data_IF_124197917146
#
_entry.id   IF_124197917146
#
_cell.length_a   1.000
_cell.length_b   1.000
_cell.length_c   1.000
_cell.angle_alpha   90.00
_cell.angle_beta   90.00
_cell.angle_gamma   90.00
#
_symmetry.space_group_name_H-M   'P 1'
#
loop_
_entity.id
_entity.type
_entity.pdbx_description
1 polymer ?
#
# COMPACT_ATOMS: atom_id res chain seq x y z
N UNK A 1 16.64 -17.36 -7.52
CA UNK A 1 15.45 -16.43 -7.34
C UNK A 1 15.10 -15.60 -8.39
N UNK A 2 13.63 -16.05 -8.66
CA UNK A 2 12.88 -15.53 -9.80
C UNK A 2 13.26 -13.74 -10.10
N UNK A 3 13.19 -12.99 -8.56
CA UNK A 3 13.62 -11.44 -8.90
C UNK A 3 14.95 -11.74 -8.74
N UNK A 4 15.73 -12.31 -8.75
CA UNK A 4 17.38 -11.48 -8.96
C UNK A 4 17.94 -12.14 -10.15
N UNK A 5 17.39 -13.36 -10.66
CA UNK A 5 18.14 -14.07 -12.04
C UNK A 5 17.24 -13.58 -13.08
N UNK A 6 16.17 -12.00 -13.22
CA UNK A 6 15.77 -11.40 -13.95
C UNK A 6 16.42 -10.11 -14.55
N UNK A 7 17.73 -9.82 -13.51
CA UNK A 7 17.98 -8.70 -13.63
C UNK A 7 17.89 -7.26 -13.64
N UNK A 8 16.90 -7.19 -12.72
CA UNK A 8 15.73 -5.80 -13.11
C UNK A 8 16.57 -5.01 -11.80
N UNK A 9 17.58 -5.70 -11.43
CA UNK A 9 18.56 -4.48 -10.31
C UNK A 9 18.01 -4.70 -9.24
N UNK A 10 16.59 -5.35 -8.57
CA UNK A 10 16.00 -4.98 -7.78
C UNK A 10 16.22 -6.15 -6.65
N UNK A 11 16.30 -5.71 -5.18
CA UNK A 11 16.55 -6.83 -4.26
C UNK A 11 15.49 -6.93 -3.26
N UNK A 12 15.18 -8.27 -3.15
CA UNK A 12 13.92 -8.48 -1.88
C UNK A 12 14.66 -8.44 -0.41
N UNK A 13 14.72 -7.54 0.12
CA UNK A 13 15.26 -7.09 0.87
C UNK A 13 14.38 -8.03 2.65
N UNK A 14 13.28 -8.20 2.77
CA UNK A 14 12.34 -8.93 3.42
C UNK A 14 11.53 -9.91 2.64
N UNK A 15 10.93 -10.28 3.67
CA UNK A 15 9.89 -11.87 3.65
C UNK A 15 9.05 -11.35 2.30
N UNK A 16 8.83 -12.04 1.92
CA UNK A 16 7.74 -12.15 0.53
C UNK A 16 6.38 -12.31 1.07
N UNK A 17 6.13 -12.56 2.37
CA UNK A 17 4.60 -12.84 2.79
C UNK A 17 4.28 -13.13 4.35
N UNK A 18 3.25 -13.48 4.56
CA UNK A 18 3.27 -14.16 5.94
C UNK A 18 1.83 -14.65 6.25
N UNK A 19 1.34 -15.82 6.88
CA UNK A 19 0.20 -16.24 6.90
C UNK A 19 -1.18 -15.15 7.45
N UNK A 20 -2.26 -15.22 7.17
CA UNK A 20 -3.17 -14.36 7.74
C UNK A 20 -4.07 -15.24 7.82
N UNK A 21 -5.21 -15.33 8.74
CA UNK A 21 -6.46 -15.86 8.79
C UNK A 21 -7.22 -15.38 10.16
N UNK A 22 -6.98 -15.68 11.63
CA UNK A 22 -8.20 -15.37 12.12
C UNK A 22 -7.83 -13.51 13.34
N UNK A 23 -6.61 -13.27 13.17
CA UNK A 23 -6.04 -12.97 13.92
C UNK A 23 -6.69 -11.07 13.25
N UNK A 24 -6.90 -10.39 14.48
CA UNK A 24 -7.80 -9.26 14.19
C UNK A 24 -6.64 -7.63 14.75
N UNK A 25 -7.43 -6.78 15.10
CA UNK A 25 -6.39 -5.84 15.79
C UNK A 25 -5.92 -5.62 16.47
N UNK A 26 -4.78 -5.41 17.22
CA UNK A 26 -4.10 -4.42 16.82
C UNK A 26 -3.12 -5.14 15.36
N UNK A 27 -3.07 -6.52 14.74
CA UNK A 27 -2.35 -7.10 13.66
C UNK A 27 -3.17 -8.29 13.35
N UNK A 28 -3.30 -8.09 12.13
CA UNK A 28 -3.45 -9.04 11.21
C UNK A 28 -2.64 -10.28 10.48
N UNK A 29 -1.49 -9.63 10.84
CA UNK A 29 -0.11 -10.76 10.30
C UNK A 29 -0.06 -11.20 11.49
N UNK A 30 0.18 -12.57 10.99
CA UNK A 30 0.12 -13.76 11.60
C UNK A 30 1.56 -14.64 10.77
N UNK A 31 2.45 -13.86 10.74
CA UNK A 31 3.81 -13.88 9.97
C UNK A 31 4.59 -14.68 11.34
N UNK A 32 4.48 -14.96 12.35
CA UNK A 32 4.92 -15.43 13.37
C UNK A 32 4.43 -16.85 13.92
N UNK A 33 3.50 -17.04 12.98
CA UNK A 33 3.19 -18.87 12.45
C UNK A 33 4.10 -19.03 11.82
N UNK A 34 3.80 -18.60 10.11
CA UNK A 34 4.72 -18.73 8.85
C UNK A 34 4.78 -17.52 8.27
N UNK A 35 6.13 -17.34 7.78
CA UNK A 35 6.80 -16.03 7.65
C UNK A 35 7.36 -16.55 5.43
N UNK A 36 6.93 -16.31 4.78
CA UNK A 36 7.05 -16.27 3.35
C UNK A 36 9.07 -15.90 3.40
N UNK A 37 9.95 -16.32 3.91
CA UNK A 37 11.24 -15.81 3.98
C UNK A 37 12.48 -16.57 3.58
N UNK A 38 13.59 -16.16 3.10
CA UNK A 38 14.72 -17.19 2.81
C UNK A 38 14.82 -17.96 4.93
N UNK A 39 15.17 -19.34 4.63
CA UNK A 39 15.17 -19.92 5.64
C UNK A 39 13.84 -20.95 6.27
N UNK A 40 12.89 -20.42 5.84
CA UNK A 40 11.60 -20.88 6.16
C UNK A 40 11.49 -22.53 6.11
N UNK A 41 11.22 -23.06 7.10
CA UNK A 41 11.33 -24.82 6.71
C UNK A 41 9.54 -25.45 7.19
N UNK A 42 8.84 -24.19 6.98
CA UNK A 42 7.11 -24.38 7.72
C UNK A 42 7.18 -25.33 5.98
N UNK A 43 5.61 -26.28 6.05
CA UNK A 43 5.61 -26.97 4.54
C UNK A 43 3.95 -26.25 4.52
N UNK A 44 4.07 -26.02 3.51
CA UNK A 44 2.76 -25.25 2.98
C UNK A 44 1.67 -26.31 3.12
N UNK A 45 0.54 -26.46 3.09
CA UNK A 45 -0.63 -27.60 3.30
C UNK A 45 -2.02 -27.00 2.88
N UNK A 46 -2.38 -27.44 2.18
CA UNK A 46 -4.00 -27.06 1.55
C UNK A 46 -4.99 -26.55 2.74
N UNK A 47 -5.34 -25.26 2.21
CA UNK A 47 -6.29 -24.45 3.50
C UNK A 47 -5.21 -23.12 4.26
N UNK A 48 -4.31 -23.48 3.97
CA UNK A 48 -3.17 -22.15 4.56
C UNK A 48 -3.55 -21.21 3.63
N UNK A 49 -3.31 -19.76 4.36
CA UNK A 49 -3.57 -18.72 3.32
C UNK A 49 -2.79 -18.01 4.02
N UNK A 50 -2.59 -16.83 2.85
CA UNK A 50 -1.38 -16.33 2.91
C UNK A 50 -1.59 -14.55 1.97
N UNK A 51 -1.07 -13.73 2.92
CA UNK A 51 -0.83 -12.22 2.03
C UNK A 51 0.70 -11.96 1.44
N UNK A 52 0.45 -12.08 0.12
CA UNK A 52 2.21 -12.25 -0.39
C UNK A 52 1.93 -10.72 -0.66
N UNK A 53 3.57 -10.18 -0.60
CA UNK A 53 3.72 -8.80 -0.62
C UNK A 53 5.29 -8.62 -0.96
N UNK A 54 5.64 -9.32 -2.15
CA UNK A 54 7.54 -9.18 -2.35
C UNK A 54 7.10 -7.64 -2.75
N UNK A 55 8.05 -7.35 -1.82
CA UNK A 55 8.54 -5.67 -1.88
C UNK A 55 10.23 -5.15 -2.59
N UNK A 56 9.81 -5.10 -3.81
CA UNK A 56 11.38 -4.76 -4.39
C UNK A 56 11.96 -3.37 -4.43
N UNK A 57 13.38 -3.53 -3.81
CA UNK A 57 14.07 -1.93 -3.72
C UNK A 57 15.22 -2.09 -5.06
N UNK A 58 15.29 -0.75 -5.17
CA UNK A 58 16.33 -0.56 -6.05
C UNK A 58 16.16 -0.88 -7.72
N UNK A 59 14.86 -1.28 -7.74
CA UNK A 59 14.60 -0.97 -9.27
C UNK A 59 14.56 0.38 -10.18
N UNK A 60 15.31 0.00 -11.14
CA UNK A 60 15.42 1.20 -11.97
C UNK A 60 16.87 1.76 -11.40
N UNK A 61 17.15 1.45 -10.33
CA UNK A 61 18.44 1.96 -9.77
C UNK A 61 17.59 2.93 -8.05
N UNK A 62 16.37 3.55 -7.86
CA UNK A 62 16.68 3.95 -6.65
C UNK A 62 14.70 3.80 -6.31
N UNK A 63 14.22 3.44 -7.62
CA UNK A 63 13.06 3.23 -7.50
C UNK A 63 12.38 1.84 -6.29
N UNK A 64 10.91 1.80 -5.62
CA UNK A 64 10.63 0.94 -5.25
C UNK A 64 9.36 0.07 -5.51
N UNK A 65 9.33 -0.85 -5.88
CA UNK A 65 7.94 -1.47 -6.70
C UNK A 65 7.23 -2.47 -5.59
N UNK A 66 6.30 -2.84 -5.08
CA UNK A 66 5.31 -3.81 -4.61
C UNK A 66 4.21 -4.02 -5.21
N UNK A 67 3.76 -5.60 -4.75
CA UNK A 67 2.56 -5.96 -5.44
C UNK A 67 2.08 -6.65 -4.71
N UNK A 68 0.55 -6.80 -3.73
CA UNK A 68 -0.01 -7.10 -2.86
C UNK A 68 -1.08 -7.97 -3.57
N UNK A 69 -1.06 -9.38 -3.06
CA UNK A 69 -1.98 -10.11 -2.90
C UNK A 69 -2.84 -10.85 -2.00
N UNK A 70 -3.59 -11.84 -1.70
CA UNK A 70 -4.00 -12.88 -0.43
C UNK A 70 -4.55 -13.61 -1.41
N UNK A 71 -3.67 -15.15 -1.16
CA UNK A 71 -3.81 -16.16 -1.62
C UNK A 71 -3.93 -17.58 -0.61
N UNK A 72 -4.59 -18.50 -1.25
CA UNK A 72 -4.85 -19.37 0.20
C UNK A 72 -4.27 -21.01 -0.90
N UNK A 73 -3.97 -22.05 -0.34
CA UNK A 73 -3.08 -23.02 -0.86
C UNK A 73 -4.18 -24.45 -0.94
N UNK A 74 -3.73 -25.03 -2.29
CA UNK A 74 -4.85 -25.53 -3.13
C UNK A 74 -4.22 -27.26 -2.87
N UNK A 75 -4.63 -28.49 -3.07
CA UNK A 75 -3.83 -29.56 -3.10
C UNK A 75 -2.82 -29.62 -4.04
N UNK A 76 -3.37 -28.44 -5.38
CA UNK A 76 -2.17 -28.89 -6.65
C UNK A 76 -1.21 -27.53 -6.61
N UNK A 77 -1.23 -26.72 -6.20
CA UNK A 77 -0.81 -24.91 -5.57
C UNK A 77 -1.64 -23.97 -4.72
N UNK A 78 -1.72 -22.69 -5.83
CA UNK A 78 -2.23 -21.83 -4.79
C UNK A 78 -3.23 -21.25 -5.74
N UNK A 79 -4.33 -20.46 -5.27
CA UNK A 79 -5.51 -19.30 -5.55
C UNK A 79 -5.41 -17.83 -5.27
N UNK A 80 -5.78 -17.21 -6.20
CA UNK A 80 -5.97 -15.62 -5.66
C UNK A 80 -8.04 -15.58 -4.86
N UNK A 81 -7.75 -14.89 -3.47
CA UNK A 81 -9.64 -14.59 -3.32
C UNK A 81 -9.58 -13.32 -4.24
N UNK A 82 -8.62 -12.84 -5.06
CA UNK A 82 -9.08 -11.28 -6.19
C UNK A 82 -8.40 -12.19 -6.99
N UNK A 83 -9.59 -11.33 -8.24
CA UNK A 83 -9.96 -11.40 -9.74
C UNK A 83 -9.35 -9.80 -10.37
N UNK A 84 -8.91 -9.34 -9.74
CA UNK A 84 -8.48 -7.79 -10.12
C UNK A 84 -7.06 -8.15 -10.87
N UNK A 85 -7.17 -7.34 -12.40
CA UNK A 85 -6.23 -7.13 -13.10
C UNK A 85 -5.26 -6.68 -12.20
N UNK A 86 -3.89 -7.11 -12.15
CA UNK A 86 -2.77 -6.87 -11.99
C UNK A 86 -1.54 -5.67 -12.58
N UNK A 87 -2.30 -5.17 -13.87
CA UNK A 87 -1.74 -4.06 -14.65
C UNK A 87 -1.16 -3.19 -13.44
N UNK A 88 -0.62 -1.73 -14.37
CA UNK A 88 -1.03 -0.59 -13.74
C UNK A 88 -1.88 -0.15 -14.15
N UNK A 89 -3.01 0.77 -13.42
CA UNK A 89 -3.87 1.62 -13.61
C UNK A 89 -3.14 3.05 -13.56
N UNK A 90 -3.51 3.79 -14.62
CA UNK A 90 -2.69 5.02 -15.36
C UNK A 90 -3.86 5.68 -14.90
N UNK A 91 -3.97 6.10 -14.05
CA UNK A 91 -5.13 7.64 -13.60
C UNK A 91 -4.91 8.66 -15.10
N UNK A 92 -5.80 8.62 -15.91
CA UNK A 92 -5.88 10.04 -17.01
C UNK A 92 -5.47 11.45 -16.01
N UNK A 93 -4.13 12.12 -16.81
CA UNK A 93 -3.96 13.79 -16.27
C UNK A 93 -5.79 13.97 -16.14
N UNK A 94 -5.95 15.31 -14.87
CA UNK A 94 -6.88 16.04 -15.08
C UNK A 94 -7.03 16.86 -16.06
N UNK A 95 -8.41 16.90 -17.49
CA UNK A 95 -8.37 18.24 -17.84
C UNK A 95 -8.76 19.70 -17.64
N UNK A 96 -7.56 20.41 -18.23
CA UNK A 96 -6.88 21.78 -17.72
C UNK A 96 -8.20 22.45 -16.94
N UNK A 97 -9.33 22.64 -16.98
CA UNK A 97 -10.92 22.61 -16.54
C UNK A 97 -10.99 22.37 -14.89
N UNK A 98 -10.01 21.03 -14.99
CA UNK A 98 -10.72 20.79 -13.89
C UNK A 98 -9.26 20.88 -12.58
N UNK A 99 -8.36 20.61 -13.23
CA UNK A 99 -7.07 21.46 -12.27
C UNK A 99 -7.25 23.14 -11.63
N UNK A 100 -8.01 23.85 -12.63
CA UNK A 100 -8.47 24.94 -12.29
C UNK A 100 -9.18 25.51 -11.50
N UNK A 101 -10.06 24.45 -11.74
CA UNK A 101 -11.01 24.34 -10.12
C UNK A 101 -10.91 23.78 -9.10
N UNK A 102 -9.82 23.14 -9.16
CA UNK A 102 -9.26 22.35 -7.91
C UNK A 102 -8.66 23.67 -7.27
N UNK A 103 -8.03 24.18 -8.21
CA UNK A 103 -6.95 25.55 -7.40
C UNK A 103 -7.84 26.64 -6.79
N UNK A 104 -8.92 26.72 -7.76
CA UNK A 104 -9.91 27.70 -7.85
C UNK A 104 -10.46 27.62 -5.93
N UNK A 105 -10.87 26.18 -5.82
CA UNK A 105 -11.76 25.64 -4.42
C UNK A 105 -10.40 25.19 -3.28
N UNK A 106 -9.35 25.37 -3.80
CA UNK A 106 -8.60 25.14 -2.47
C UNK A 106 -7.71 26.90 -2.12
N UNK A 107 -7.79 27.70 -3.09
CA UNK A 107 -7.94 29.20 -3.06
C UNK A 107 -9.09 29.98 -1.86
N UNK A 108 -10.41 29.46 -2.30
CA UNK A 108 -11.31 30.25 -1.27
C UNK A 108 -11.47 29.36 0.20
N UNK A 109 -11.09 27.87 -0.04
CA UNK A 109 -10.80 27.77 1.18
C UNK A 109 -9.50 28.16 2.45
N UNK A 110 -9.02 28.73 2.04
CA UNK A 110 -7.72 28.74 2.93
C UNK A 110 -8.08 30.70 2.74
N UNK A 111 -8.43 31.07 2.05
CA UNK A 111 -9.30 32.75 2.49
C UNK A 111 -10.55 32.41 3.36
N UNK A 112 -11.25 31.29 3.37
CA UNK A 112 -12.13 30.90 4.49
C UNK A 112 -11.92 31.07 5.81
N UNK A 113 -10.61 29.81 5.87
CA UNK A 113 -9.59 29.52 6.96
C UNK A 113 -8.95 30.89 7.58
N UNK A 114 -8.12 31.92 6.50
CA UNK A 114 -7.61 32.86 7.39
C UNK A 114 -8.84 34.14 8.08
N UNK A 115 -9.91 34.09 7.58
CA UNK A 115 -11.02 35.15 7.87
C UNK A 115 -11.25 34.23 9.23
N UNK A 116 -11.47 33.31 9.34
CA UNK A 116 -12.17 32.90 10.63
C UNK A 116 -11.13 32.85 11.98
N UNK A 117 -9.96 32.95 11.22
CA UNK A 117 -8.53 32.68 12.43
C UNK A 117 -8.30 34.77 12.55
N UNK A 118 -8.81 35.25 12.04
CA UNK A 118 -8.77 37.01 12.16
C UNK A 118 -10.14 37.31 12.77
N UNK A 119 -11.18 36.71 12.58
CA UNK A 119 -12.48 36.87 13.22
C UNK A 119 -12.18 36.63 14.79
N UNK A 120 -11.45 35.43 15.03
CA UNK A 120 -11.36 34.77 16.15
C UNK A 120 -10.32 35.27 17.03
N UNK A 121 -8.99 36.15 16.63
CA UNK A 121 -8.29 36.57 16.94
C UNK A 121 -8.44 38.39 17.55
N UNK A 122 -9.58 38.93 16.67
CA UNK A 122 -10.28 40.46 16.92
C UNK A 122 -11.13 40.27 18.23
N UNK A 123 -12.00 38.57 18.39
CA UNK A 123 -12.23 38.64 19.98
C UNK A 123 -11.61 38.39 20.62
N UNK A 124 -10.77 38.16 20.69
CA UNK A 124 -9.94 37.17 22.11
C UNK A 124 -9.51 38.76 21.99
N UNK A 125 -9.21 40.01 21.70
CA UNK A 125 -8.53 41.36 21.81
C UNK A 125 -9.32 42.49 22.74
N UNK A 126 -10.71 41.87 21.87
CA UNK A 126 -11.92 42.88 22.49
C UNK A 126 -12.92 42.63 23.69
N UNK A 127 -11.92 41.49 24.29
CA UNK A 127 -12.78 40.92 25.85
C UNK A 127 -11.59 41.01 26.78
N UNK A 128 -11.26 42.19 27.00
CA UNK A 128 -10.74 43.05 29.01
C UNK A 128 -12.24 43.79 28.63
#
# INVERSE_FOLDING_TARGET
NIITDNDCGARLITRSGYSIGIAFPPSWDEGYIVSLKQGESAVLQPGMTFHIIPWMWGVDGDKTCGISDSIYITDTGCESFFTMDRDFTVKPEPAEQTMLKIDEARKNKKEEADSIKNADSAKAENGE
#
